data_IF_872865856276
#
_entry.id   IF_872865856276
#
_cell.length_a   1.000
_cell.length_b   1.000
_cell.length_c   1.000
_cell.angle_alpha   90.00
_cell.angle_beta   90.00
_cell.angle_gamma   90.00
#
_symmetry.space_group_name_H-M   'P 1'
#
loop_
_entity.id
_entity.type
_entity.pdbx_description
1 polymer ?
#
# COMPACT_ATOMS: atom_id res chain seq x y z
N UNK A 1 -16.27 15.50 -3.81
CA UNK A 1 -16.43 16.91 -3.02
C UNK A 1 -15.49 16.49 -1.67
N UNK A 2 -14.42 17.08 -1.85
CA UNK A 2 -13.23 16.42 -0.75
C UNK A 2 -13.38 17.02 0.75
N UNK A 3 -13.30 16.31 1.91
CA UNK A 3 -14.01 16.87 2.73
C UNK A 3 -12.60 18.35 3.76
N UNK A 4 -13.02 19.26 3.93
CA UNK A 4 -12.09 20.46 4.31
C UNK A 4 -11.67 19.32 5.36
N UNK A 5 -10.15 19.38 5.39
CA UNK A 5 -9.27 18.87 6.62
C UNK A 5 -9.08 19.98 7.91
N UNK A 6 -9.17 19.68 8.95
CA UNK A 6 -10.03 20.59 10.06
C UNK A 6 -8.18 21.57 9.83
N UNK A 7 -8.38 22.58 10.23
CA UNK A 7 -7.70 23.71 10.57
C UNK A 7 -6.64 23.61 11.56
N UNK A 8 -7.20 22.35 12.13
CA UNK A 8 -6.37 22.47 13.69
C UNK A 8 -4.82 22.19 14.07
N UNK A 9 -4.53 21.54 12.54
CA UNK A 9 -2.98 21.25 12.51
C UNK A 9 -2.49 21.83 11.37
N UNK A 10 -0.96 22.46 11.53
CA UNK A 10 -0.19 22.52 9.90
C UNK A 10 -0.01 21.17 9.45
N UNK A 11 0.51 21.42 7.94
CA UNK A 11 1.13 20.11 7.46
C UNK A 11 2.23 19.76 8.04
N UNK A 12 2.81 20.92 8.45
CA UNK A 12 4.02 19.70 9.31
C UNK A 12 3.66 18.96 10.64
N UNK A 13 2.49 19.81 11.39
CA UNK A 13 2.41 19.37 12.54
C UNK A 13 1.61 17.75 12.00
N UNK A 14 0.47 18.19 11.16
CA UNK A 14 0.05 16.58 10.49
C UNK A 14 0.90 15.58 10.33
N UNK A 15 2.21 16.00 9.62
CA UNK A 15 2.99 14.53 9.10
C UNK A 15 3.83 14.72 10.37
N UNK A 16 3.95 15.62 11.52
CA UNK A 16 4.76 15.09 12.67
C UNK A 16 3.90 14.25 13.68
N UNK A 17 2.86 14.24 13.79
CA UNK A 17 1.89 13.31 14.24
C UNK A 17 1.84 11.99 13.79
N UNK A 18 1.86 12.19 11.99
CA UNK A 18 1.88 10.83 11.33
C UNK A 18 2.71 9.86 12.09
N UNK A 19 4.18 10.66 11.19
CA UNK A 19 5.48 9.96 11.98
C UNK A 19 5.44 9.84 13.17
N UNK A 20 5.19 10.29 14.21
CA UNK A 20 5.31 10.01 15.84
C UNK A 20 4.26 8.23 15.86
N UNK A 21 3.12 8.56 15.37
CA UNK A 21 2.39 7.06 15.08
C UNK A 21 2.64 5.74 14.57
N UNK A 22 3.57 6.14 13.20
CA UNK A 22 4.39 5.29 12.37
C UNK A 22 5.43 4.38 13.32
N UNK A 23 6.19 5.40 13.70
CA UNK A 23 7.65 4.97 14.55
C UNK A 23 6.97 4.13 16.01
N UNK A 24 5.64 4.81 16.38
CA UNK A 24 5.61 4.12 17.65
C UNK A 24 4.82 2.50 17.18
N UNK A 25 4.20 2.90 16.03
CA UNK A 25 3.65 1.62 15.36
C UNK A 25 4.68 0.49 15.12
N UNK A 26 5.80 1.09 14.85
CA UNK A 26 6.96 0.09 13.93
C UNK A 26 7.80 -0.57 15.28
N UNK A 27 7.49 0.38 16.26
CA UNK A 27 8.37 -0.28 17.91
C UNK A 27 6.71 -1.34 18.01
N UNK A 28 6.08 -0.90 18.76
CA UNK A 28 4.81 -1.95 19.30
C UNK A 28 4.62 -2.73 18.58
N UNK A 29 4.40 -3.07 17.15
CA UNK A 29 4.20 -3.57 16.23
C UNK A 29 5.25 -4.88 16.23
N UNK A 30 6.26 -4.34 16.30
CA UNK A 30 7.60 -5.56 16.46
C UNK A 30 7.61 -6.36 17.31
N UNK A 31 7.61 -5.76 18.37
CA UNK A 31 6.84 -6.86 19.66
C UNK A 31 5.66 -7.26 20.08
N UNK A 32 4.62 -6.97 19.09
CA UNK A 32 3.43 -7.67 19.05
C UNK A 32 3.26 -8.94 18.19
N UNK A 33 3.88 -8.69 16.96
CA UNK A 33 3.90 -9.45 15.70
C UNK A 33 4.67 -10.55 16.19
N UNK A 34 5.65 -10.61 17.76
CA UNK A 34 5.93 -12.41 18.20
C UNK A 34 4.85 -13.21 18.89
N UNK A 35 3.94 -12.44 19.38
CA UNK A 35 2.73 -13.19 20.04
C UNK A 35 2.58 -14.32 19.76
N UNK A 36 2.19 -14.77 18.47
CA UNK A 36 2.08 -15.98 17.66
C UNK A 36 3.35 -16.64 17.57
N UNK A 37 4.57 -16.36 17.82
CA UNK A 37 5.44 -17.19 18.11
C UNK A 37 5.88 -18.00 19.21
N UNK A 38 5.27 -17.16 20.48
CA UNK A 38 5.53 -16.89 21.84
C UNK A 38 5.14 -18.61 22.52
N UNK A 39 4.13 -19.69 21.87
CA UNK A 39 4.08 -21.01 22.23
C UNK A 39 5.02 -21.80 21.29
N UNK A 40 5.78 -21.58 20.07
CA UNK A 40 6.24 -22.13 18.66
C UNK A 40 8.25 -22.03 19.24
N UNK A 41 8.30 -20.78 19.92
CA UNK A 41 9.95 -20.59 20.27
C UNK A 41 10.45 -20.69 21.21
N UNK A 42 11.20 -21.31 22.07
CA UNK A 42 11.73 -21.06 23.24
C UNK A 42 12.52 -19.91 23.46
N UNK A 43 12.18 -19.21 23.62
CA UNK A 43 13.10 -17.75 24.27
C UNK A 43 13.94 -17.62 24.64
N UNK A 44 14.48 -18.63 25.26
CA UNK A 44 15.13 -19.15 26.15
C UNK A 44 16.70 -19.04 25.57
N UNK A 45 16.67 -20.02 24.65
CA UNK A 45 17.88 -20.61 23.41
C UNK A 45 18.24 -19.09 22.56
N UNK A 46 16.98 -18.21 22.42
CA UNK A 46 17.40 -17.12 21.87
C UNK A 46 18.51 -16.13 21.98
N UNK A 47 18.86 -16.17 23.44
CA UNK A 47 19.42 -15.36 23.85
C UNK A 47 20.91 -15.89 23.36
N UNK A 48 20.88 -17.02 22.75
CA UNK A 48 22.38 -17.98 22.48
C UNK A 48 22.21 -18.08 20.95
N UNK A 49 21.29 -17.87 20.42
CA UNK A 49 21.24 -17.76 18.55
C UNK A 49 21.99 -16.32 18.57
N UNK A 50 22.94 -17.00 17.28
CA UNK A 50 23.08 -15.95 16.04
C UNK A 50 21.68 -15.03 15.60
N UNK A 51 21.82 -13.74 15.16
CA UNK A 51 20.86 -13.03 14.13
C UNK A 51 20.08 -14.19 13.17
N UNK A 52 21.67 -14.99 12.48
CA UNK A 52 21.24 -16.20 11.10
C UNK A 52 20.50 -17.20 12.16
N UNK A 53 20.80 -17.51 13.01
CA UNK A 53 20.19 -18.92 13.68
C UNK A 53 18.63 -18.51 13.97
N UNK A 54 18.99 -17.49 15.21
CA UNK A 54 17.31 -16.87 14.88
C UNK A 54 16.26 -16.57 13.66
N UNK A 55 16.79 -16.27 12.36
CA UNK A 55 15.81 -16.26 11.47
C UNK A 55 15.63 -17.61 10.75
N UNK A 56 16.63 -18.84 11.16
CA UNK A 56 16.40 -20.01 10.60
C UNK A 56 14.97 -21.09 11.66
N UNK A 57 14.94 -20.36 12.71
CA UNK A 57 14.40 -20.50 13.78
C UNK A 57 12.72 -20.17 13.16
N UNK A 58 12.88 -18.78 12.93
CA UNK A 58 11.38 -18.71 12.89
C UNK A 58 10.69 -19.17 10.97
N UNK A 59 11.74 -18.95 10.42
CA UNK A 59 11.51 -19.56 8.26
C UNK A 59 11.71 -21.15 8.44
N UNK A 60 11.30 -21.74 9.31
CA UNK A 60 10.42 -23.02 9.87
C UNK A 60 9.37 -23.27 8.68
N UNK A 61 8.80 -24.33 7.88
CA UNK A 61 7.71 -24.85 7.67
C UNK A 61 6.53 -24.90 8.41
N UNK A 62 6.74 -25.27 9.50
CA UNK A 62 5.69 -25.58 11.00
C UNK A 62 5.27 -24.09 11.44
N UNK A 63 5.83 -23.02 10.93
CA UNK A 63 5.87 -21.35 11.27
C UNK A 63 5.28 -20.90 10.31
N UNK A 64 4.46 -21.32 8.90
CA UNK A 64 3.72 -20.43 8.29
C UNK A 64 2.62 -19.55 8.49
N UNK A 65 1.33 -20.62 9.07
CA UNK A 65 0.73 -19.83 9.70
C UNK A 65 0.78 -18.95 10.74
N UNK A 66 1.82 -18.83 11.34
CA UNK A 66 2.42 -17.79 12.85
C UNK A 66 2.78 -16.78 12.00
N UNK A 67 3.42 -16.90 10.92
CA UNK A 67 4.47 -15.79 10.44
C UNK A 67 3.57 -15.14 9.33
N UNK A 68 1.98 -16.04 9.11
CA UNK A 68 0.99 -14.87 8.44
C UNK A 68 0.16 -14.12 9.84
N UNK A 69 -0.01 -14.77 10.67
CA UNK A 69 -0.17 -14.13 11.54
C UNK A 69 0.62 -12.92 12.73
N UNK A 70 1.81 -13.11 12.58
CA UNK A 70 3.28 -12.35 12.40
C UNK A 70 3.07 -10.80 11.53
N UNK A 71 2.55 -11.03 10.43
CA UNK A 71 2.78 -9.96 9.20
C UNK A 71 1.63 -9.32 9.56
N UNK A 72 0.25 -10.61 9.97
CA UNK A 72 -1.17 -9.00 10.69
C UNK A 72 -1.16 -8.68 11.27
N UNK A 73 -0.53 -8.44 12.37
CA UNK A 73 -0.15 -8.08 13.42
C UNK A 73 0.72 -6.56 13.03
N UNK A 74 1.63 -6.93 12.30
CA UNK A 74 2.40 -6.24 12.14
C UNK A 74 1.90 -5.64 10.83
N UNK A 75 1.16 -5.66 10.12
CA UNK A 75 0.04 -4.64 8.89
C UNK A 75 -1.03 -3.86 10.25
N UNK A 76 -1.54 -4.03 10.97
CA UNK A 76 -2.39 -3.43 11.60
C UNK A 76 -1.94 -2.48 12.69
N UNK A 77 -0.19 -2.63 13.30
CA UNK A 77 0.10 -1.69 14.09
C UNK A 77 1.14 -0.83 13.54
N UNK A 78 1.71 -1.01 11.85
CA UNK A 78 2.48 -0.14 11.10
C UNK A 78 1.80 0.98 10.18
N UNK A 79 0.12 0.15 9.95
CA UNK A 79 -0.41 0.70 9.00
C UNK A 79 -1.24 1.44 9.08
N UNK A 80 -2.92 0.41 10.26
CA UNK A 80 -3.96 0.80 10.25
C UNK A 80 -3.78 1.90 11.49
N UNK A 81 -3.42 1.17 12.37
CA UNK A 81 -3.87 2.29 13.77
C UNK A 81 -3.05 3.46 13.41
N UNK A 82 -1.85 3.92 13.19
CA UNK A 82 -1.19 5.00 12.68
C UNK A 82 -1.99 6.20 11.52
N UNK A 83 -2.39 5.49 10.66
CA UNK A 83 -3.28 6.33 9.75
C UNK A 83 -4.87 6.78 10.24
N UNK A 84 -5.54 5.86 11.29
CA UNK A 84 -6.41 5.99 11.86
C UNK A 84 -6.59 7.00 13.14
N UNK A 85 -5.70 6.59 13.85
CA UNK A 85 -5.43 7.80 15.11
C UNK A 85 -4.37 9.26 14.57
N UNK A 86 -3.87 9.44 13.30
CA UNK A 86 -3.50 10.56 12.99
C UNK A 86 -4.70 11.47 12.17
N UNK A 87 -5.92 10.69 11.75
CA UNK A 87 -7.01 11.05 10.97
C UNK A 87 -7.95 11.41 12.26
N UNK A 88 -8.12 10.50 12.88
CA UNK A 88 -9.15 10.95 14.11
C UNK A 88 -8.16 12.26 14.94
N UNK A 89 -7.01 11.91 15.09
CA UNK A 89 -6.67 13.08 16.25
C UNK A 89 -6.60 14.83 15.31
N UNK A 90 -6.12 14.48 13.73
CA UNK A 90 -5.93 15.76 12.78
C UNK A 90 -7.45 16.27 11.90
N UNK A 91 -8.48 15.03 12.11
CA UNK A 91 -9.90 15.58 11.54
C UNK A 91 -11.20 15.55 12.04
N UNK A 92 -11.64 16.39 11.92
CA UNK A 92 -13.07 15.60 12.59
C UNK A 92 -13.60 14.69 12.06
N UNK A 93 -13.75 14.10 10.85
CA UNK A 93 -14.31 13.32 10.40
C UNK A 93 -13.17 12.04 9.57
N UNK A 94 -12.76 11.16 10.58
CA UNK A 94 -11.28 10.44 10.73
C UNK A 94 -11.75 9.53 9.27
N UNK A 95 -12.60 8.90 8.94
CA UNK A 95 -12.60 7.44 7.59
C UNK A 95 -12.81 8.56 6.90
N UNK A 96 -13.48 9.22 6.49
CA UNK A 96 -14.20 10.35 5.63
C UNK A 96 -12.98 11.20 5.28
N UNK A 97 -11.88 11.69 6.23
CA UNK A 97 -10.74 12.39 5.75
C UNK A 97 -9.97 11.24 4.75
N UNK A 98 -9.78 9.69 5.66
CA UNK A 98 -9.11 8.69 4.76
C UNK A 98 -9.48 8.47 3.44
N UNK A 99 -10.96 8.79 3.03
CA UNK A 99 -11.49 8.86 1.91
C UNK A 99 -12.01 7.67 1.30
N UNK A 100 -12.66 7.04 2.61
CA UNK A 100 -14.25 5.96 2.83
C UNK A 100 -15.33 6.98 2.49
N UNK A 101 -15.29 6.56 0.87
CA UNK A 101 -16.94 7.69 0.59
C UNK A 101 -17.90 6.43 0.36
N UNK A 102 -17.64 5.80 -0.48
CA UNK A 102 -18.88 4.90 -1.36
C UNK A 102 -18.22 3.96 -1.43
N UNK A 103 -19.01 3.07 -1.43
CA UNK A 103 -18.11 1.07 -2.61
C UNK A 103 -18.59 1.79 -4.23
N UNK A 104 -16.91 1.07 -4.73
CA UNK A 104 -17.17 1.17 -6.04
C UNK A 104 -18.35 0.22 -7.13
N UNK A 105 -18.86 1.27 -7.95
CA UNK A 105 -19.63 0.25 -8.88
C UNK A 105 -19.05 -0.39 -9.80
N UNK A 106 -19.90 -1.81 -10.23
CA UNK A 106 -19.22 -2.79 -11.16
C UNK A 106 -18.71 -2.29 -12.12
N UNK A 107 -19.29 -1.17 -12.57
CA UNK A 107 -18.44 -0.74 -13.90
C UNK A 107 -17.24 0.09 -13.66
N UNK A 108 -16.62 0.26 -12.30
CA UNK A 108 -15.38 0.53 -12.04
C UNK A 108 -14.46 -0.55 -11.73
N UNK A 109 -15.37 -1.54 -11.02
CA UNK A 109 -14.96 -2.92 -10.77
C UNK A 109 -14.60 -3.50 -12.08
N UNK A 110 -15.05 -3.86 -12.87
CA UNK A 110 -14.69 -4.30 -13.69
C UNK A 110 -13.50 -3.54 -14.81
N UNK A 111 -13.62 -2.28 -14.55
CA UNK A 111 -12.51 -1.75 -15.53
C UNK A 111 -11.46 -1.76 -14.70
N UNK A 112 -11.72 -1.72 -13.76
CA UNK A 112 -10.16 -1.62 -12.26
C UNK A 112 -9.60 -3.30 -12.38
N UNK A 113 -10.55 -4.28 -12.58
CA UNK A 113 -9.75 -5.89 -13.02
C UNK A 113 -8.68 -5.89 -14.24
N UNK A 114 -9.52 -5.12 -15.50
CA UNK A 114 -8.81 -4.96 -16.50
C UNK A 114 -7.54 -3.93 -16.70
N UNK A 115 -7.47 -2.89 -15.75
CA UNK A 115 -6.20 -2.15 -15.25
C UNK A 115 -4.92 -2.84 -14.43
N UNK A 116 -5.60 -3.84 -13.48
CA UNK A 116 -4.94 -4.81 -12.99
C UNK A 116 -4.42 -5.45 -13.75
N UNK A 117 -4.90 -6.47 -14.59
CA UNK A 117 -4.42 -7.69 -15.32
C UNK A 117 -3.59 -7.23 -16.53
N UNK A 118 -4.25 -5.83 -16.72
CA UNK A 118 -2.78 -5.39 -18.53
C UNK A 118 -2.07 -4.85 -17.33
N UNK A 119 -1.85 -4.45 -16.03
CA UNK A 119 -0.06 -3.72 -15.33
C UNK A 119 0.41 -4.87 -15.18
N UNK A 120 -0.15 -6.39 -14.98
CA UNK A 120 1.04 -7.42 -14.53
C UNK A 120 1.97 -7.52 -15.98
N UNK A 121 1.32 -7.40 -17.23
CA UNK A 121 2.53 -7.48 -18.32
C UNK A 121 3.92 -6.04 -18.61
N UNK A 122 3.02 -4.84 -17.82
CA UNK A 122 3.97 -3.57 -17.55
C UNK A 122 4.67 -4.07 -16.84
N UNK A 123 4.72 -4.26 -15.77
CA UNK A 123 5.41 -4.97 -14.35
C UNK A 123 5.99 -6.14 -14.89
N UNK A 124 5.90 -7.36 -15.28
CA UNK A 124 6.79 -8.14 -15.93
C UNK A 124 7.48 -8.05 -16.72
N UNK A 125 7.50 -6.98 -18.22
CA UNK A 125 8.48 -6.32 -18.90
C UNK A 125 9.32 -5.48 -17.53
N UNK A 126 8.98 -4.58 -17.39
CA UNK A 126 9.98 -3.84 -16.12
C UNK A 126 10.92 -4.68 -15.40
N UNK A 127 10.62 -5.67 -14.83
CA UNK A 127 10.98 -6.97 -14.22
C UNK A 127 12.42 -7.12 -14.92
N UNK A 128 11.99 -7.44 -16.25
CA UNK A 128 13.32 -8.10 -17.24
C UNK A 128 14.36 -6.86 -16.99
N UNK A 129 13.62 -5.61 -17.33
CA UNK A 129 14.69 -4.67 -17.57
C UNK A 129 15.49 -4.19 -16.66
N UNK A 130 14.70 -4.34 -15.20
CA UNK A 130 15.46 -3.86 -13.91
C UNK A 130 16.48 -4.60 -13.72
N UNK A 131 16.32 -6.27 -13.93
CA UNK A 131 17.69 -7.25 -13.65
C UNK A 131 18.54 -7.14 -14.53
N UNK A 132 18.73 -6.75 -15.76
CA UNK A 132 19.62 -5.97 -16.48
C UNK A 132 20.60 -4.77 -16.37
N UNK A 133 19.89 -3.83 -15.01
CA UNK A 133 20.44 -2.93 -14.38
C UNK A 133 22.05 -3.34 -14.06
N UNK A 134 23.16 -2.75 -14.22
CA UNK A 134 24.51 -3.19 -13.54
C UNK A 134 24.86 -2.11 -12.55
N UNK A 135 24.77 -2.40 -11.54
CA UNK A 135 25.02 -2.05 -10.32
C UNK A 135 26.08 -2.54 -10.12
N UNK A 136 26.65 -1.62 -8.90
CA UNK A 136 28.33 -1.74 -8.43
C UNK A 136 28.15 -2.60 -7.58
N UNK A 137 29.29 -3.71 -7.60
CA UNK A 137 29.60 -4.88 -6.54
C UNK A 137 28.84 -4.83 -5.34
N UNK A 138 29.04 -3.75 -4.88
CA UNK A 138 28.71 -3.50 -3.05
C UNK A 138 27.50 -3.36 -3.23
N UNK A 139 26.55 -2.52 -4.05
CA UNK A 139 25.05 -2.54 -3.84
C UNK A 139 24.65 -4.19 -4.24
N UNK A 140 24.79 -4.54 -5.32
CA UNK A 140 24.70 -6.29 -5.98
C UNK A 140 24.71 -6.67 -4.63
N UNK A 141 25.53 -7.03 -3.68
CA UNK A 141 25.68 -7.72 -2.59
C UNK A 141 24.47 -7.54 -1.63
N UNK A 142 24.21 -6.09 -1.41
CA UNK A 142 23.26 -6.09 -0.39
C UNK A 142 22.51 -6.58 -1.05
N UNK A 143 21.78 -5.83 -2.55
CA UNK A 143 20.37 -6.29 -2.84
C UNK A 143 19.99 -7.92 -2.72
N UNK A 144 20.97 -8.79 -3.78
CA UNK A 144 21.37 -10.20 -3.04
C UNK A 144 20.58 -10.53 -1.97
N UNK A 145 21.32 -9.84 -1.07
CA UNK A 145 21.23 -10.40 0.36
C UNK A 145 20.14 -9.90 1.10
N UNK A 146 19.53 -8.76 0.70
CA UNK A 146 17.91 -8.58 1.13
C UNK A 146 17.22 -9.32 0.43
N UNK A 147 17.37 -9.64 -0.94
CA UNK A 147 16.03 -10.75 -1.77
C UNK A 147 15.81 -12.12 -1.11
N UNK A 148 17.28 -12.40 -0.82
CA UNK A 148 17.44 -14.27 -0.13
C UNK A 148 16.82 -14.05 0.94
N UNK A 149 16.67 -12.99 1.98
CA UNK A 149 15.88 -13.01 3.29
C UNK A 149 14.13 -12.74 2.53
N UNK A 150 14.14 -11.96 2.16
CA UNK A 150 12.54 -11.87 1.39
C UNK A 150 12.27 -12.74 0.51
N UNK A 151 13.10 -14.01 0.05
CA UNK A 151 12.24 -15.10 -0.39
C UNK A 151 12.07 -16.29 0.50
N UNK A 152 12.94 -16.45 1.62
CA UNK A 152 12.71 -17.18 2.27
C UNK A 152 11.88 -16.83 3.27
N UNK A 153 11.16 -16.10 3.31
CA UNK A 153 10.18 -15.48 4.27
C UNK A 153 8.59 -16.03 3.51
N UNK A 154 8.92 -14.96 2.23
CA UNK A 154 7.93 -15.70 1.54
C UNK A 154 7.40 -17.06 1.01
N UNK A 155 8.73 -17.87 0.62
CA UNK A 155 8.54 -19.52 0.67
C UNK A 155 8.21 -20.45 1.89
N UNK A 156 7.85 -19.44 3.48
CA UNK A 156 7.51 -20.32 4.02
C UNK A 156 6.15 -19.50 3.99
N UNK A 157 5.72 -18.48 3.68
CA UNK A 157 3.71 -17.87 3.94
C UNK A 157 3.16 -18.58 2.78
N UNK A 158 4.16 -18.90 1.90
CA UNK A 158 3.16 -19.07 0.46
C UNK A 158 3.11 -20.75 0.52
N UNK A 159 3.45 -21.45 1.75
CA UNK A 159 3.03 -23.11 1.99
C UNK A 159 1.56 -23.02 1.99
N UNK A 160 0.53 -23.63 1.41
CA UNK A 160 -0.68 -23.83 1.54
C UNK A 160 -0.90 -25.03 1.59
N UNK A 161 -1.61 -26.39 2.50
CA UNK A 161 -2.00 -27.02 2.38
C UNK A 161 -3.42 -27.68 1.71
N UNK A 162 -4.18 -26.94 1.76
CA UNK A 162 -5.66 -26.85 1.63
C UNK A 162 -5.97 -25.31 1.36
N UNK A 163 -7.65 -25.84 1.31
CA UNK A 163 -8.21 -24.70 0.98
C UNK A 163 -8.55 -23.74 1.72
N UNK A 164 -8.56 -24.67 3.02
CA UNK A 164 -8.76 -22.89 4.48
C UNK A 164 -7.32 -22.65 4.22
N UNK A 165 -6.00 -22.87 4.47
CA UNK A 165 -5.00 -21.88 3.85
C UNK A 165 -4.81 -21.10 3.08
N UNK A 166 -5.57 -21.13 1.86
CA UNK A 166 -5.62 -20.33 1.05
C UNK A 166 -6.70 -19.41 1.52
N UNK A 167 -8.07 -19.83 1.96
CA UNK A 167 -8.72 -19.24 2.28
C UNK A 167 -8.30 -17.78 3.64
N UNK A 168 -7.74 -18.21 4.30
CA UNK A 168 -6.69 -17.41 5.59
C UNK A 168 -6.11 -17.00 4.89
N UNK A 169 -4.74 -16.88 4.09
CA UNK A 169 -4.03 -16.62 3.13
C UNK A 169 -4.63 -15.01 2.12
N UNK A 170 -6.37 -15.49 1.54
CA UNK A 170 -6.38 -14.44 1.19
C UNK A 170 -7.24 -13.28 1.78
N UNK A 171 -7.67 -13.64 3.39
CA UNK A 171 -7.87 -12.62 4.00
C UNK A 171 -6.68 -11.67 4.73
N UNK A 172 -5.95 -12.59 5.52
CA UNK A 172 -4.58 -12.22 5.96
C UNK A 172 -4.11 -11.74 5.34
N UNK A 173 -3.57 -12.08 3.73
CA UNK A 173 -2.12 -11.65 3.25
C UNK A 173 -2.68 -10.93 2.08
N UNK A 174 -3.99 -10.74 1.39
CA UNK A 174 -4.46 -10.02 0.59
C UNK A 174 -5.87 -8.78 1.11
N UNK A 175 -6.53 -9.21 1.49
CA UNK A 175 -7.74 -8.23 1.86
C UNK A 175 -6.99 -6.89 3.18
N UNK A 176 -6.92 -7.57 4.21
CA UNK A 176 -6.46 -6.53 5.09
C UNK A 176 -5.07 -5.89 5.11
N UNK A 177 -3.80 -6.01 4.11
CA UNK A 177 -3.64 -5.42 3.82
C UNK A 177 -3.64 -4.54 2.51
N UNK A 178 -4.30 -4.94 2.09
CA UNK A 178 -5.11 -4.38 0.89
C UNK A 178 -6.30 -3.02 1.86
N UNK A 179 -6.54 -3.20 2.82
CA UNK A 179 -7.38 -2.12 3.48
C UNK A 179 -6.07 -1.05 4.21
N UNK A 180 -5.55 -1.83 4.70
CA UNK A 180 -4.97 -0.97 5.69
C UNK A 180 -3.40 -0.14 5.36
N UNK A 181 -2.82 -1.06 4.13
CA UNK A 181 -1.83 -0.37 3.20
C UNK A 181 -2.45 1.21 2.40
N UNK A 182 -3.39 0.56 2.42
CA UNK A 182 -4.52 2.13 1.19
C UNK A 182 -4.64 3.08 2.30
N UNK A 183 -5.10 3.05 3.66
CA UNK A 183 -5.18 3.46 4.52
C UNK A 183 -4.53 4.51 4.75
N UNK A 184 -2.90 4.29 5.55
CA UNK A 184 -1.57 5.19 5.19
C UNK A 184 -1.06 5.83 4.30
N UNK A 185 -1.13 5.04 3.19
CA UNK A 185 -0.67 5.77 1.83
C UNK A 185 -1.58 6.54 1.12
N UNK A 186 -2.30 6.05 0.89
CA UNK A 186 -3.25 7.10 0.32
C UNK A 186 -3.94 7.87 1.44
N UNK A 187 -4.90 7.41 2.32
CA UNK A 187 -5.81 8.18 3.17
C UNK A 187 -4.84 9.02 3.64
N UNK A 188 -3.91 8.78 4.16
CA UNK A 188 -3.08 10.00 5.00
C UNK A 188 -1.83 10.37 4.42
N UNK A 189 -0.61 9.69 3.84
CA UNK A 189 0.59 10.29 3.05
C UNK A 189 0.10 10.67 1.78
N UNK A 190 0.00 9.98 0.93
CA UNK A 190 -0.54 11.00 0.15
C UNK A 190 -1.14 11.87 -0.43
N UNK A 191 -2.59 11.96 0.47
CA UNK A 191 -3.67 12.76 0.89
C UNK A 191 -2.99 14.18 1.63
N UNK A 192 -2.29 14.00 2.63
CA UNK A 192 -1.35 14.90 2.97
C UNK A 192 -0.71 15.45 2.26
N UNK A 193 0.52 15.01 1.56
CA UNK A 193 1.45 15.57 0.59
C UNK A 193 0.81 16.24 -0.58
N UNK A 194 -0.05 15.68 -1.04
CA UNK A 194 -0.90 16.64 -2.46
C UNK A 194 -1.47 17.88 -2.33
N UNK A 195 -2.03 17.81 -0.82
CA UNK A 195 -2.63 19.30 -0.07
C UNK A 195 -1.17 19.77 0.43
N UNK A 196 0.07 19.48 0.65
CA UNK A 196 1.01 20.14 1.17
C UNK A 196 2.24 21.30 0.20
N UNK A 197 2.38 19.62 -0.50
CA UNK A 197 3.12 20.24 -1.67
C UNK A 197 2.47 21.02 -2.93
N UNK A 198 1.19 20.93 -2.84
CA UNK A 198 0.52 21.43 -3.96
C UNK A 198 0.69 21.24 -5.39
N UNK A 199 1.53 19.63 -5.73
CA UNK A 199 1.67 18.87 -7.16
C UNK A 199 1.32 17.30 -6.49
N UNK A 200 0.11 16.56 -6.81
CA UNK A 200 -0.58 15.51 -6.49
C UNK A 200 0.08 14.21 -7.90
N UNK A 201 0.88 14.46 -8.49
CA UNK A 201 1.67 13.52 -9.62
C UNK A 201 2.99 13.39 -8.33
N UNK A 202 3.48 14.63 -7.93
CA UNK A 202 4.38 14.32 -7.21
C UNK A 202 4.52 13.90 -5.97
N UNK A 203 3.45 13.96 -5.02
CA UNK A 203 2.66 13.23 -3.90
C UNK A 203 2.37 11.84 -4.48
N UNK A 204 1.59 11.59 -5.32
CA UNK A 204 1.74 9.24 -6.05
C UNK A 204 3.22 9.32 -5.87
N UNK A 205 3.92 9.53 -6.56
CA UNK A 205 5.38 9.45 -6.76
C UNK A 205 5.85 9.13 -5.33
N UNK A 206 5.84 10.22 -4.98
CA UNK A 206 6.65 9.78 -3.67
C UNK A 206 6.39 8.48 -3.02
N UNK A 207 4.59 8.55 -2.45
CA UNK A 207 4.55 7.37 -2.30
C UNK A 207 4.70 6.51 -2.29
N UNK A 208 4.40 6.37 -3.69
CA UNK A 208 4.79 5.08 -4.61
C UNK A 208 5.95 4.69 -4.42
N UNK A 209 6.88 5.53 -4.55
CA UNK A 209 8.79 4.76 -4.01
C UNK A 209 8.54 4.56 -2.46
N UNK A 210 7.80 4.92 -1.57
CA UNK A 210 8.00 4.53 -0.13
C UNK A 210 7.23 3.29 -0.17
N UNK A 211 6.25 3.16 -0.86
CA UNK A 211 5.08 2.10 -0.79
C UNK A 211 5.87 0.92 -1.22
N UNK A 212 6.53 0.92 -2.12
CA UNK A 212 7.62 -0.06 -3.20
C UNK A 212 8.74 -0.36 -1.61
N UNK A 213 9.52 0.86 -1.53
CA UNK A 213 10.84 0.46 -0.45
C UNK A 213 10.55 -0.36 0.59
N UNK A 214 9.60 -0.30 1.61
CA UNK A 214 9.29 -0.54 2.90
C UNK A 214 9.24 -2.15 2.70
N UNK A 215 9.19 -2.75 1.04
CA UNK A 215 8.69 -4.49 1.05
C UNK A 215 10.33 -5.07 0.77
N UNK A 216 11.21 -4.89 1.23
CA UNK A 216 12.83 -5.17 1.49
C UNK A 216 12.90 -5.85 0.19
N UNK A 217 12.38 -6.03 -1.30
CA UNK A 217 12.99 -6.59 -2.23
C UNK A 217 12.96 -5.71 -3.74
N UNK A 218 14.32 -5.85 -3.59
CA UNK A 218 14.89 -5.24 -4.56
C UNK A 218 14.44 -5.74 -6.19
N UNK A 219 13.92 -6.85 -6.60
CA UNK A 219 13.43 -7.38 -7.77
C UNK A 219 11.93 -6.97 -7.71
N UNK A 220 11.43 -6.84 -6.81
CA UNK A 220 9.92 -6.28 -6.17
C UNK A 220 9.65 -5.03 -6.54
N UNK A 221 10.88 -4.12 -6.51
CA UNK A 221 10.66 -2.82 -6.20
C UNK A 221 10.02 -2.20 -7.58
N UNK A 222 10.75 -2.26 -8.64
CA UNK A 222 10.05 -1.31 -9.86
C UNK A 222 8.60 -1.69 -10.04
N UNK A 223 8.06 -3.45 -10.13
CA UNK A 223 6.70 -3.70 -9.73
C UNK A 223 5.73 -3.35 -9.01
N UNK A 224 5.96 -3.08 -7.74
CA UNK A 224 5.58 -2.56 -6.81
C UNK A 224 5.37 -0.86 -6.99
N UNK A 225 6.72 -0.32 -7.50
CA UNK A 225 6.35 1.42 -7.80
C UNK A 225 5.35 1.58 -8.55
N UNK A 226 5.30 0.50 -10.06
CA UNK A 226 4.10 0.31 -10.95
C UNK A 226 2.70 0.72 -9.88
N UNK A 227 2.17 -0.47 -9.23
CA UNK A 227 1.23 -0.91 -8.39
C UNK A 227 0.79 0.17 -7.71
N UNK A 228 1.54 0.74 -7.03
CA UNK A 228 1.80 1.93 -5.97
C UNK A 228 1.24 3.11 -6.80
N UNK A 229 1.75 3.51 -8.22
CA UNK A 229 1.31 4.55 -8.46
C UNK A 229 -0.05 4.80 -9.61
N UNK A 230 -0.49 3.19 -9.90
CA UNK A 230 -1.62 2.94 -10.38
C UNK A 230 -2.89 3.12 -9.01
N UNK A 231 -2.48 2.56 -8.10
CA UNK A 231 -3.22 2.89 -7.42
C UNK A 231 -3.26 4.51 -6.35
N UNK A 232 -2.09 4.93 -6.66
CA UNK A 232 -2.20 6.50 -6.20
C UNK A 232 -2.93 7.28 -7.06
N UNK A 233 -3.01 7.01 -8.08
CA UNK A 233 -3.44 7.83 -9.31
C UNK A 233 -5.61 7.28 -9.37
N UNK A 234 -5.84 6.02 -9.19
CA UNK A 234 -6.97 5.99 -9.11
C UNK A 234 -7.52 6.57 -7.84
N UNK A 235 -7.17 6.53 -6.92
CA UNK A 235 -7.09 7.46 -5.93
C UNK A 235 -7.45 9.25 -5.64
N UNK A 236 -6.61 9.58 -6.65
CA UNK A 236 -5.94 11.24 -6.77
C UNK A 236 -7.07 11.14 -8.17
N UNK A 237 -7.94 10.26 -8.52
CA UNK A 237 -9.29 10.87 -9.68
C UNK A 237 -10.19 10.99 -8.89
N UNK A 238 -10.62 9.79 -7.94
CA UNK A 238 -12.08 9.69 -7.71
C UNK A 238 -11.90 10.36 -5.72
N UNK A 239 -11.26 10.25 -5.26
CA UNK A 239 -10.66 10.29 -3.47
C UNK A 239 -11.37 9.20 -2.97
N UNK A 240 -12.23 8.13 -3.62
CA UNK A 240 -12.27 7.11 -2.96
C UNK A 240 -11.62 5.69 -2.62
N UNK A 241 -10.94 6.04 -1.15
CA UNK A 241 -10.34 4.55 -1.11
C UNK A 241 -10.43 3.29 -0.77
N UNK A 242 -11.98 2.90 -1.29
CA UNK A 242 -12.20 1.82 -1.77
C UNK A 242 -12.41 1.01 -3.10
N UNK A 243 -11.63 2.04 -4.28
CA UNK A 243 -11.27 1.96 -5.48
C UNK A 243 -10.06 1.25 -5.28
N UNK A 244 -9.07 2.08 -4.46
CA UNK A 244 -7.86 1.53 -4.83
C UNK A 244 -7.36 0.56 -3.49
N UNK A 245 -8.37 0.57 -2.22
CA UNK A 245 -8.32 -1.10 -1.66
C UNK A 245 -9.11 -2.52 -2.93
N UNK A 246 -9.87 -2.43 -3.81
CA UNK A 246 -10.80 -3.19 -4.54
C UNK A 246 -9.19 -3.38 -5.62
N UNK A 247 -8.82 -2.46 -5.99
CA UNK A 247 -7.72 -2.71 -7.27
C UNK A 247 -6.54 -3.65 -6.10
N UNK A 248 -5.95 -3.26 -4.91
CA UNK A 248 -4.90 -3.56 -4.55
C UNK A 248 -5.25 -4.83 -4.39
N UNK A 249 -6.59 -5.47 -3.78
CA UNK A 249 -7.29 -6.63 -3.24
C UNK A 249 -7.03 -7.83 -4.12
N UNK A 250 -7.77 -7.26 -5.68
CA UNK A 250 -7.01 -7.65 -6.77
C UNK A 250 -5.96 -8.26 -7.26
N UNK A 251 -5.02 -7.42 -6.92
CA UNK A 251 -3.66 -7.85 -7.08
C UNK A 251 -2.90 -8.84 -6.13
N UNK A 252 -3.50 -8.58 -4.87
CA UNK A 252 -2.56 -9.67 -4.21
C UNK A 252 -3.73 -11.11 -4.01
N UNK A 253 -4.72 -10.47 -4.49
CA UNK A 253 -5.60 -11.86 -4.64
C UNK A 253 -5.19 -12.51 -5.84
N UNK A 254 -4.70 -12.12 -6.84
CA UNK A 254 -4.30 -13.00 -8.41
C UNK A 254 -3.19 -13.99 -7.78
N UNK A 255 -2.08 -12.69 -6.97
CA UNK A 255 -1.02 -13.41 -6.57
C UNK A 255 -0.77 -14.68 -5.50
N UNK A 256 -2.04 -14.70 -4.57
CA UNK A 256 -2.22 -15.60 -3.82
C UNK A 256 -2.74 -16.76 -4.43
N UNK A 257 -3.71 -16.80 -5.75
CA UNK A 257 -4.17 -17.39 -6.00
C UNK A 257 -3.50 -18.05 -7.21
N UNK A 258 -2.83 -17.91 -7.71
CA UNK A 258 -0.68 -18.25 -8.57
C UNK A 258 -0.61 -19.30 -7.67
N UNK A 259 -0.44 -18.59 -5.98
CA UNK A 259 0.69 -19.40 -5.27
C UNK A 259 0.12 -20.61 -4.91
N UNK A 260 -1.62 -20.37 -4.92
CA UNK A 260 -1.79 -21.50 -4.05
C UNK A 260 -2.12 -22.55 -5.67
N UNK A 261 -2.63 -22.37 -6.86
CA UNK A 261 -2.34 -23.10 -8.07
C UNK A 261 -1.35 -24.20 -7.89
N UNK A 262 -0.57 -23.36 -7.79
CA UNK A 262 0.84 -23.96 -7.63
C UNK A 262 1.60 -24.48 -6.24
N UNK A 263 1.21 -24.76 -5.62
CA UNK A 263 1.52 -24.98 -4.10
C UNK A 263 0.81 -26.19 -4.25
N UNK A 264 2.06 -27.30 -3.49
CA UNK A 264 1.80 -28.66 -3.45
C UNK A 264 1.65 -28.88 -1.96
N UNK A 265 0.71 -29.87 -1.56
CA UNK A 265 0.47 -29.89 0.36
C UNK A 265 1.69 -30.62 0.68
N UNK A 266 2.54 -30.49 1.84
CA UNK A 266 3.40 -30.80 2.34
C UNK A 266 5.24 -30.57 1.68
N UNK A 267 4.99 -30.34 0.48
CA UNK A 267 6.13 -29.89 -0.12
C UNK A 267 6.17 -28.05 -0.28
N UNK A 268 7.74 -27.60 -0.58
CA UNK A 268 7.62 -26.09 -0.74
C UNK A 268 7.32 -25.99 -2.05
N UNK A 269 6.69 -24.32 -1.74
CA UNK A 269 5.93 -23.72 -3.20
C UNK A 269 7.48 -23.34 -3.80
N UNK A 270 7.83 -23.71 -5.16
CA UNK A 270 8.76 -22.89 -6.23
C UNK A 270 7.83 -22.16 -6.80
N UNK A 271 8.81 -20.99 -6.06
CA UNK A 271 8.39 -20.00 -6.70
C UNK A 271 8.72 -19.57 -7.90
N UNK A 272 9.74 -19.90 -8.40
CA UNK A 272 10.20 -19.93 -9.78
C UNK A 272 8.97 -20.02 -11.17
N UNK A 273 7.98 -20.87 -10.58
CA UNK A 273 7.13 -21.06 -11.53
C UNK A 273 5.99 -19.76 -11.72
N UNK A 274 6.18 -18.28 -10.84
CA UNK A 274 5.48 -17.71 -10.49
C UNK A 274 6.38 -16.48 -10.96
N UNK A 275 7.17 -16.46 -11.89
CA UNK A 275 8.28 -15.91 -11.99
C UNK A 275 7.26 -14.58 -13.48
N UNK A 276 6.93 -13.95 -12.89
CA UNK A 276 5.80 -12.66 -13.87
C UNK A 276 6.69 -12.17 -14.80
N UNK A 277 8.16 -12.33 -15.47
CA UNK A 277 9.08 -12.10 -16.75
C UNK A 277 8.20 -11.60 -17.62
N UNK A 278 7.92 -10.93 -18.40
CA UNK A 278 7.25 -10.86 -20.14
C UNK A 278 8.34 -10.02 -21.05
N UNK A 279 8.21 -10.69 -21.87
CA UNK A 279 9.30 -9.49 -23.12
C UNK A 279 8.34 -8.39 -23.38
N UNK A 280 9.60 -7.41 -23.16
CA UNK A 280 9.08 -6.19 -22.96
C UNK A 280 8.10 -5.85 -24.30
N UNK A 281 8.04 -6.34 -25.46
CA UNK A 281 6.20 -5.93 -26.28
C UNK A 281 5.63 -6.26 -25.94
N UNK A 282 5.14 -7.26 -25.02
CA UNK A 282 3.84 -7.38 -23.95
C UNK A 282 3.79 -6.11 -23.07
N UNK A 283 4.77 -5.11 -22.28
CA UNK A 283 4.41 -4.84 -21.57
C UNK A 283 4.32 -3.13 -22.48
N UNK A 284 4.45 -3.00 -23.81
CA UNK A 284 4.08 -1.83 -24.75
C UNK A 284 2.77 -2.45 -24.72
N UNK A 285 2.14 -3.15 -25.04
CA UNK A 285 0.80 -3.42 -25.55
C UNK A 285 -0.41 -3.11 -24.24
N UNK A 286 0.43 -3.70 -22.82
CA UNK A 286 0.03 -3.64 -21.21
C UNK A 286 0.09 -1.84 -21.44
N UNK A 287 0.73 -1.08 -21.53
CA UNK A 287 1.35 0.48 -21.64
C UNK A 287 -0.51 0.89 -22.18
N UNK A 288 -0.79 0.53 -23.90
CA UNK A 288 -1.72 1.06 -24.23
C UNK A 288 -2.75 0.62 -23.57
N UNK A 289 -3.23 -0.54 -23.44
CA UNK A 289 -4.28 -1.07 -22.45
C UNK A 289 -4.29 -0.38 -21.31
N UNK A 290 -3.45 -0.08 -20.72
CA UNK A 290 -3.87 0.84 -19.30
C UNK A 290 -4.33 2.00 -19.76
N UNK A 291 -3.55 2.18 -20.37
CA UNK A 291 -3.80 4.36 -20.97
C UNK A 291 -5.49 4.00 -21.32
N UNK A 292 -5.64 3.32 -22.27
CA UNK A 292 -7.06 2.90 -22.78
C UNK A 292 -8.33 2.61 -21.75
N UNK A 293 -7.79 2.27 -20.57
CA UNK A 293 -9.22 1.39 -19.53
C UNK A 293 -8.86 2.67 -18.61
N UNK A 294 -7.53 3.23 -18.17
CA UNK A 294 -7.90 4.62 -17.66
C UNK A 294 -8.62 5.75 -17.71
N UNK A 295 -8.59 6.09 -18.58
CA UNK A 295 -9.49 7.17 -19.80
C UNK A 295 -10.99 6.57 -19.71
N UNK A 296 -11.15 4.86 -19.66
CA UNK A 296 -12.31 4.57 -19.78
C UNK A 296 -13.17 4.93 -18.62
N UNK A 297 -12.23 4.44 -17.02
CA UNK A 297 -12.50 4.48 -16.00
C UNK A 297 -12.52 5.86 -15.63
N UNK A 298 -11.98 7.18 -15.97
CA UNK A 298 -11.95 8.50 -16.42
C UNK A 298 -13.84 8.95 -16.51
N UNK A 299 -14.22 8.35 -17.96
CA UNK A 299 -15.36 8.18 -18.11
C UNK A 299 -16.65 7.60 -17.37
N UNK A 300 -16.14 6.49 -16.77
CA UNK A 300 -17.25 6.36 -16.29
C UNK A 300 -17.59 7.02 -14.97
N UNK A 301 -16.54 7.22 -13.96
CA UNK A 301 -15.95 8.11 -12.85
C UNK A 301 -16.51 9.44 -12.76
N UNK A 302 -16.95 9.94 -13.90
CA UNK A 302 -17.01 11.82 -14.47
C UNK A 302 -17.66 12.54 -12.88
N UNK A 303 -18.76 11.40 -12.59
CA UNK A 303 -19.65 12.20 -11.52
C UNK A 303 -19.02 12.25 -9.69
N UNK A 304 -17.69 10.62 -9.95
CA UNK A 304 -17.35 11.29 -8.23
C UNK A 304 -15.68 11.29 -8.79
N UNK A 305 -15.41 11.66 -9.43
CA UNK A 305 -13.84 12.97 -9.65
C UNK A 305 -13.98 13.32 -8.32
N UNK A 306 -13.02 13.08 -7.66
CA UNK A 306 -13.02 13.97 -6.38
C UNK A 306 -10.96 13.55 -6.59
N UNK A 307 -10.76 15.31 -6.12
CA UNK A 307 -8.79 15.13 -6.66
C UNK A 307 -8.39 15.53 -5.70
N UNK A 308 -8.36 14.74 -4.67
CA UNK A 308 -7.80 15.03 -3.20
C UNK A 308 -6.39 15.97 -3.38
N UNK A 309 -6.45 17.46 -2.85
CA UNK A 309 -5.12 18.28 -3.17
C UNK A 309 -5.25 18.96 -4.51
N UNK A 310 -6.43 19.22 -5.49
CA UNK A 310 -6.64 20.16 -5.81
C UNK A 310 -6.99 21.09 -5.97
N UNK A 311 -8.12 20.59 -4.76
CA UNK A 311 -8.92 21.87 -4.07
C UNK A 311 -8.12 23.04 -3.43
N UNK A 312 -7.00 22.46 -2.99
CA UNK A 312 -6.32 23.99 -2.35
C UNK A 312 -5.38 24.78 -3.63
N UNK A 313 -5.67 23.82 -4.19
CA UNK A 313 -4.85 24.73 -5.64
C UNK A 313 -5.85 25.16 -6.80
N UNK A 314 -7.08 25.31 -6.61
CA UNK A 314 -7.84 26.22 -7.29
C UNK A 314 -7.45 27.58 -6.50
N UNK A 315 -7.20 28.68 -7.52
CA UNK A 315 -7.45 29.85 -6.85
C UNK A 315 -8.95 30.17 -6.26
N UNK A 316 -9.50 30.51 -5.45
CA UNK A 316 -10.83 30.74 -5.45
C UNK A 316 -11.43 29.20 -4.96
N UNK A 317 -11.11 28.56 -4.45
CA UNK A 317 -12.02 27.48 -3.94
C UNK A 317 -12.60 27.50 -2.88
N UNK A 318 -13.94 28.06 -2.58
CA UNK A 318 -14.68 28.71 -1.40
C UNK A 318 -15.36 26.96 -0.83
N UNK A 319 -15.20 26.44 -0.11
CA UNK A 319 -16.53 25.46 0.31
C UNK A 319 -17.56 26.22 1.11
N UNK A 320 -18.60 26.35 0.91
CA UNK A 320 -19.62 27.08 1.80
C UNK A 320 -19.94 26.07 3.05
N UNK A 321 -19.49 25.08 3.56
CA UNK A 321 -19.80 24.11 4.10
C UNK A 321 -18.66 24.35 5.15
N UNK A 322 -17.70 25.16 5.00
CA UNK A 322 -16.15 25.37 6.16
C UNK A 322 -16.59 26.23 7.50
N UNK A 323 -16.52 25.66 8.35
CA UNK A 323 -17.01 26.22 9.21
C UNK A 323 -16.04 27.30 10.01
N UNK A 324 -14.61 27.63 9.20
CA UNK A 324 -14.00 28.11 9.53
C UNK A 324 -13.32 28.82 8.66
N UNK A 325 -14.10 29.38 7.62
CA UNK A 325 -13.77 30.28 6.73
C UNK A 325 -15.05 31.65 6.81
N UNK A 326 -15.91 31.29 7.46
CA UNK A 326 -17.13 32.39 7.56
C UNK A 326 -16.43 33.29 8.93
N UNK A 327 -15.43 33.04 9.17
CA UNK A 327 -14.95 34.38 10.32
C UNK A 327 -13.81 34.99 9.87
N UNK A 328 -13.41 34.62 8.98
CA UNK A 328 -11.99 35.86 8.24
C UNK A 328 -12.67 37.20 7.87
N UNK A 329 -13.71 37.37 7.44
CA UNK A 329 -14.49 38.72 6.82
C UNK A 329 -14.56 39.61 7.91
N UNK A 330 -14.63 39.31 9.18
CA UNK A 330 -15.38 40.32 10.39
C UNK A 330 -14.37 41.22 10.77
N UNK A 331 -13.15 40.79 10.31
CA UNK A 331 -11.67 41.61 11.27
C UNK A 331 -11.22 42.65 9.95
N UNK A 332 -12.04 42.81 8.80
CA UNK A 332 -11.39 43.83 7.79
C UNK A 332 -12.64 45.02 7.52
N UNK A 333 -13.98 44.85 8.18
CA UNK A 333 -14.84 46.01 8.32
C UNK A 333 -14.32 46.97 9.15
N UNK A 334 -14.31 46.65 10.34
CA UNK A 334 -14.18 47.86 11.71
C UNK A 334 -13.41 48.91 11.32
N UNK A 335 -12.34 48.88 10.14
CA UNK A 335 -11.62 49.60 10.37
C UNK A 335 -11.90 51.37 9.03
N UNK A 336 -13.07 51.09 8.42
CA UNK A 336 -13.93 52.13 7.52
C UNK A 336 -14.99 52.13 8.40
N UNK A 337 -15.40 52.83 9.57
CA UNK A 337 -16.33 53.93 9.63
C UNK A 337 -15.75 54.97 10.57
#
# INVERSE_FOLDING_TARGET
MAHIATKRFTYGAQMGILLAFIGAGIIAGGIASFIPLLSKIDFSQIKQLSSEGFMESLFKPENANALRMMQFISTLFFFFLPAFLYAKICHKKAFRHLGFIKAPKLDQLAIIFGIMFFALFIVGALSEIWHQVPFPADWQAKFKAAEAMYMKQMQVMARMNGVWDYILSMFIVALLPAIFEEMIFRGAIQNLLSRWIKAPVWAIVITAIIFSAIHGSYDGFVPRFVLGFILGWLFYRTGNIWVSIAAHFINNGIGISMLYYYSTPGKATDLSKIDERFPVWLGAVGIIAVIGLLYAFDKVSKKEIDRPGQEALLPGYYNPNNPFIAEVDDIGNQNQA
#
